data_IF_613807823394
#
_entry.id   IF_613807823394
#
_cell.length_a   1.000
_cell.length_b   1.000
_cell.length_c   1.000
_cell.angle_alpha   90.00
_cell.angle_beta   90.00
_cell.angle_gamma   90.00
#
_symmetry.space_group_name_H-M   'P 1'
#
loop_
_entity.id
_entity.type
_entity.pdbx_description
1 polymer ?
#
# COMPACT_ATOMS: atom_id res chain seq x y z
N UNK A 1 -6.90 -22.16 39.67
CA UNK A 1 -6.75 -20.65 39.76
C UNK A 1 -5.22 -20.23 38.26
N UNK A 2 -4.11 -21.53 38.00
CA UNK A 2 -3.29 -20.45 36.90
C UNK A 2 -3.55 -20.80 35.44
N UNK A 3 -4.93 -21.12 34.98
CA UNK A 3 -5.09 -21.04 33.80
C UNK A 3 -6.14 -19.42 33.00
N UNK A 4 -6.14 -18.56 34.28
CA UNK A 4 -6.41 -16.94 33.80
C UNK A 4 -5.21 -16.50 33.34
N UNK A 5 -4.00 -16.42 34.27
CA UNK A 5 -3.00 -15.78 33.52
C UNK A 5 -2.39 -16.10 32.71
N UNK A 6 -2.53 -17.31 31.81
CA UNK A 6 -1.81 -17.45 30.58
C UNK A 6 -2.42 -17.24 29.48
N UNK A 7 -3.43 -17.60 29.66
CA UNK A 7 -4.83 -17.14 28.82
C UNK A 7 -4.25 -15.57 28.42
N UNK A 8 -4.21 -14.51 29.35
CA UNK A 8 -4.06 -13.54 29.22
C UNK A 8 -3.04 -13.23 28.28
N UNK A 9 -1.64 -13.78 28.61
CA UNK A 9 -0.25 -13.35 28.23
C UNK A 9 -0.31 -13.73 26.86
N UNK A 10 -1.24 -14.70 26.39
CA UNK A 10 -1.22 -15.32 25.12
C UNK A 10 -2.01 -14.50 23.99
N UNK A 11 -2.87 -13.65 24.29
CA UNK A 11 -4.27 -12.89 23.72
C UNK A 11 -3.74 -11.74 23.41
N UNK A 12 -2.54 -10.68 24.67
CA UNK A 12 -1.56 -10.11 24.56
C UNK A 12 -0.26 -9.72 23.40
N UNK A 13 0.56 -10.98 23.57
CA UNK A 13 1.44 -11.71 22.75
C UNK A 13 0.54 -11.73 21.09
N UNK A 14 -0.53 -11.89 21.03
CA UNK A 14 -0.76 -11.89 19.70
C UNK A 14 -1.73 -10.84 19.13
N UNK A 15 -2.54 -9.90 20.18
CA UNK A 15 -2.19 -8.45 19.65
C UNK A 15 -1.02 -7.55 18.98
N UNK A 16 -0.03 -7.83 20.11
CA UNK A 16 1.35 -6.70 19.86
C UNK A 16 1.49 -7.84 18.47
N UNK A 17 1.91 -9.23 18.16
CA UNK A 17 2.13 -9.71 16.66
C UNK A 17 1.15 -9.01 15.43
N UNK A 18 -0.21 -9.44 15.78
CA UNK A 18 -0.88 -8.74 14.74
C UNK A 18 -0.29 -6.98 14.52
N UNK A 19 -0.38 -6.71 15.72
CA UNK A 19 -0.19 -5.35 15.37
C UNK A 19 1.91 -4.82 14.69
N UNK A 20 2.36 -5.52 14.89
CA UNK A 20 3.76 -5.92 14.20
C UNK A 20 3.79 -6.03 12.66
N UNK A 21 2.88 -7.33 12.14
CA UNK A 21 2.71 -7.84 11.07
C UNK A 21 1.61 -6.64 10.26
N UNK A 22 1.00 -6.13 10.80
CA UNK A 22 0.48 -4.94 9.96
C UNK A 22 1.32 -3.79 9.43
N UNK A 23 2.66 -3.55 10.12
CA UNK A 23 3.72 -2.36 9.88
C UNK A 23 4.69 -2.79 8.89
N UNK A 24 4.73 -3.67 8.65
CA UNK A 24 5.67 -5.07 7.25
C UNK A 24 5.56 -4.45 6.38
N UNK A 25 6.68 -4.16 5.68
CA UNK A 25 6.58 -3.41 4.37
C UNK A 25 5.89 -4.40 3.52
N UNK A 26 5.73 -3.92 2.43
CA UNK A 26 5.24 -4.79 0.89
C UNK A 26 6.10 -5.75 0.52
N UNK A 27 5.98 -6.46 0.32
CA UNK A 27 7.10 -7.45 -0.27
C UNK A 27 8.33 -8.01 1.12
N UNK A 28 7.64 -7.53 2.52
CA UNK A 28 8.84 -8.51 3.05
C UNK A 28 7.98 -9.10 4.49
N UNK A 29 7.01 -8.90 4.00
CA UNK A 29 5.78 -9.77 4.97
C UNK A 29 6.39 -10.94 5.68
N UNK A 30 7.03 -12.18 4.40
CA UNK A 30 7.43 -13.38 5.00
C UNK A 30 8.72 -13.37 6.07
N UNK A 31 9.67 -12.60 5.64
CA UNK A 31 10.24 -11.72 6.68
C UNK A 31 10.55 -11.70 8.02
N UNK A 32 9.27 -10.46 7.73
CA UNK A 32 8.86 -10.30 9.66
C UNK A 32 8.01 -11.64 10.07
N UNK A 33 7.00 -12.01 8.82
CA UNK A 33 6.52 -13.21 9.70
C UNK A 33 7.64 -14.57 10.78
N UNK A 34 8.55 -14.65 9.71
CA UNK A 34 9.65 -15.79 10.28
C UNK A 34 9.78 -15.50 11.42
N UNK A 35 10.43 -13.51 11.46
CA UNK A 35 11.23 -13.16 12.30
C UNK A 35 10.26 -13.33 13.65
N UNK A 36 9.39 -12.92 13.56
CA UNK A 36 7.93 -13.00 14.51
C UNK A 36 8.11 -14.32 15.28
N UNK A 37 7.67 -15.14 14.34
CA UNK A 37 7.62 -16.86 14.76
C UNK A 37 9.35 -17.51 15.65
N UNK A 38 10.05 -16.89 15.17
CA UNK A 38 10.84 -16.97 16.10
C UNK A 38 11.10 -16.41 17.37
N UNK A 39 10.39 -15.36 17.53
CA UNK A 39 10.71 -14.11 18.72
C UNK A 39 9.52 -14.63 19.64
N UNK A 40 8.43 -15.20 19.09
CA UNK A 40 7.00 -15.53 19.79
C UNK A 40 7.62 -16.93 20.74
N UNK A 41 8.26 -17.95 20.24
CA UNK A 41 8.32 -19.11 20.22
C UNK A 41 7.35 -20.37 20.64
N UNK A 42 6.09 -19.76 20.03
CA UNK A 42 4.54 -20.83 19.53
C UNK A 42 4.20 -21.04 18.57
N UNK A 43 5.08 -21.91 17.49
CA UNK A 43 3.94 -22.76 16.55
C UNK A 43 2.84 -22.65 16.21
N UNK A 44 2.08 -23.58 17.58
CA UNK A 44 0.77 -23.30 17.31
C UNK A 44 0.03 -21.80 17.23
N UNK A 45 0.21 -21.47 17.76
CA UNK A 45 -0.46 -19.63 18.25
C UNK A 45 -0.12 -18.64 16.90
N UNK A 46 1.31 -19.22 16.39
CA UNK A 46 1.50 -18.81 14.96
C UNK A 46 0.71 -19.37 13.92
N UNK A 47 0.39 -20.42 13.79
CA UNK A 47 -0.29 -21.31 12.71
C UNK A 47 -1.62 -20.92 12.47
N UNK A 48 -1.96 -20.45 13.80
CA UNK A 48 -3.82 -20.45 14.10
C UNK A 48 -4.22 -19.53 12.96
N UNK A 49 -3.05 -18.56 13.22
CA UNK A 49 -3.61 -16.86 13.01
C UNK A 49 -3.35 -16.28 11.29
N UNK A 50 -1.97 -17.15 11.33
CA UNK A 50 -0.56 -17.23 9.75
C UNK A 50 -2.35 -16.88 8.65
N UNK A 51 -3.31 -17.72 8.68
CA UNK A 51 -3.65 -17.49 7.33
C UNK A 51 -4.93 -16.16 7.69
N UNK A 52 -5.08 -15.75 8.64
CA UNK A 52 -5.84 -14.73 8.22
C UNK A 52 -4.60 -13.28 8.53
N UNK A 53 -3.54 -13.72 8.86
CA UNK A 53 -2.98 -12.50 8.89
C UNK A 53 -1.96 -12.25 7.34
N UNK A 54 -1.89 -13.35 6.68
CA UNK A 54 -1.58 -13.47 5.08
C UNK A 54 -2.57 -13.15 4.17
N UNK A 55 -3.83 -13.26 4.95
CA UNK A 55 -4.69 -12.77 3.52
C UNK A 55 -5.12 -11.26 3.93
N UNK A 56 -5.48 -10.60 5.36
CA UNK A 56 -5.24 -9.38 4.92
C UNK A 56 -4.54 -8.76 4.75
N UNK A 57 -3.12 -8.51 4.64
CA UNK A 57 -1.74 -8.23 4.14
C UNK A 57 -2.03 -8.59 2.73
N UNK A 58 -2.18 -9.31 1.82
CA UNK A 58 -2.55 -9.76 0.52
C UNK A 58 -3.59 -8.65 -0.03
N UNK A 59 -4.60 -9.02 0.69
CA UNK A 59 -5.78 -7.79 0.71
C UNK A 59 -5.56 -6.71 0.43
N UNK A 60 -4.76 -5.55 1.26
CA UNK A 60 -4.04 -4.68 1.98
C UNK A 60 -3.35 -3.94 0.85
N UNK A 61 -2.60 -4.73 -0.09
CA UNK A 61 -1.31 -4.58 -0.41
C UNK A 61 -1.60 -4.70 -1.91
N UNK A 62 -2.80 -5.52 -2.38
CA UNK A 62 -3.44 -5.80 -3.88
C UNK A 62 -2.32 -6.57 -4.29
N UNK A 63 -2.05 -7.72 -3.41
CA UNK A 63 -1.05 -8.70 -4.19
C UNK A 63 -1.75 -9.77 -5.66
N UNK A 64 -0.88 -9.19 -6.65
CA UNK A 64 -1.07 -9.70 -7.65
C UNK A 64 -1.12 -11.26 -7.98
N UNK A 65 -2.19 -11.74 -8.73
CA UNK A 65 -1.94 -13.16 -8.88
C UNK A 65 -2.16 -13.46 -10.55
N UNK A 66 -0.95 -13.76 -10.79
CA UNK A 66 -0.72 -14.15 -12.59
C UNK A 66 -0.69 -15.86 -12.12
N UNK A 67 -1.57 -16.35 -13.00
CA UNK A 67 -1.50 -17.59 -13.77
C UNK A 67 -2.59 -17.95 -15.14
N UNK A 68 -2.19 -19.41 -15.87
CA UNK A 68 -2.83 -19.34 -16.87
C UNK A 68 -4.08 -19.41 -16.53
N UNK A 69 -5.13 -19.27 -15.98
CA UNK A 69 -6.27 -19.32 -15.57
C UNK A 69 -6.84 -17.87 -14.87
N UNK A 70 -6.43 -17.27 -14.11
CA UNK A 70 -6.42 -16.16 -13.88
C UNK A 70 -5.49 -15.20 -13.37
N UNK A 71 -5.63 -13.88 -13.74
CA UNK A 71 -4.75 -12.99 -13.44
C UNK A 71 -5.80 -11.32 -13.12
N UNK A 72 -5.28 -11.28 -11.54
CA UNK A 72 -6.14 -10.03 -10.83
C UNK A 72 -5.82 -10.28 -9.91
N UNK A 73 -5.78 -9.31 -9.08
CA UNK A 73 -5.30 -8.14 -7.60
C UNK A 73 -6.21 -9.25 -6.31
N UNK A 74 -5.38 -9.58 -5.44
CA UNK A 74 -6.10 -9.77 -4.45
C UNK A 74 -6.60 -8.80 -3.61
N UNK A 75 -8.12 -8.68 -3.91
CA UNK A 75 -8.55 -7.10 -2.77
C UNK A 75 -9.59 -8.36 -1.63
N UNK A 76 -10.10 -7.18 -1.05
CA UNK A 76 -11.26 -6.85 -0.19
C UNK A 76 -12.60 -6.77 -1.43
N UNK A 77 -12.64 -6.61 -2.78
CA UNK A 77 -13.70 -6.57 -3.55
C UNK A 77 -13.69 -7.64 -4.56
N UNK A 78 -12.99 -8.95 -4.20
CA UNK A 78 -13.11 -9.90 -5.05
C UNK A 78 -13.02 -11.20 -4.45
N UNK A 79 -13.29 -10.72 -3.31
CA UNK A 79 -13.10 -11.85 -1.85
C UNK A 79 -14.84 -12.50 -1.89
N UNK A 80 -15.25 -13.70 -2.03
CA UNK A 80 -16.13 -14.62 -2.06
C UNK A 80 -16.15 -15.08 -0.63
N UNK A 81 -17.53 -16.12 -0.15
CA UNK A 81 -17.15 -17.39 0.71
C UNK A 81 -16.53 -17.96 0.77
N UNK A 82 -16.06 -19.26 1.68
CA UNK A 82 -15.15 -20.25 2.02
C UNK A 82 -13.96 -19.82 1.36
N UNK A 83 -13.46 -18.43 1.25
CA UNK A 83 -11.56 -18.29 0.95
C UNK A 83 -11.88 -18.26 -0.51
N UNK A 84 -12.62 -18.25 -1.20
CA UNK A 84 -12.58 -17.61 -2.67
C UNK A 84 -12.78 -16.60 -3.11
N UNK A 85 -11.90 -16.70 -4.55
CA UNK A 85 -11.84 -14.93 -5.08
C UNK A 85 -12.17 -14.86 -6.20
N UNK A 86 -12.66 -13.72 -6.73
CA UNK A 86 -13.34 -13.83 -8.11
C UNK A 86 -12.29 -12.66 -8.79
N UNK A 87 -11.71 -13.59 -9.97
CA UNK A 87 -11.89 -12.75 -11.06
C UNK A 87 -12.38 -12.52 -11.93
N UNK A 88 -13.08 -11.04 -12.27
CA UNK A 88 -14.25 -10.44 -13.56
C UNK A 88 -13.96 -10.57 -14.60
N UNK A 89 -12.25 -10.63 -14.72
CA UNK A 89 -11.80 -10.67 -16.14
C UNK A 89 -11.67 -11.51 -16.93
N UNK A 90 -11.56 -12.75 -16.34
CA UNK A 90 -11.71 -14.20 -16.89
C UNK A 90 -12.95 -14.85 -16.52
N UNK A 91 -13.83 -14.12 -15.83
CA UNK A 91 -14.89 -14.78 -15.38
C UNK A 91 -15.15 -16.18 -14.69
N UNK A 92 -13.54 -16.35 -13.86
CA UNK A 92 -13.62 -17.50 -13.09
C UNK A 92 -13.35 -16.76 -11.66
N UNK A 93 -13.89 -18.17 -10.50
CA UNK A 93 -13.76 -18.30 -9.04
C UNK A 93 -12.72 -19.22 -8.54
N UNK A 94 -11.85 -18.79 -7.84
CA UNK A 94 -10.80 -19.86 -7.17
C UNK A 94 -10.40 -19.40 -5.65
N UNK A 95 -9.91 -21.30 -5.17
CA UNK A 95 -9.23 -20.65 -4.00
C UNK A 95 -7.97 -20.19 -3.71
N UNK A 96 -7.24 -19.21 -2.52
CA UNK A 96 -6.20 -18.91 -2.74
C UNK A 96 -5.71 -19.74 -1.38
N UNK A 97 -4.33 -19.90 -1.53
CA UNK A 97 -3.78 -20.30 -1.23
C UNK A 97 -2.43 -19.36 -0.37
N UNK A 98 -2.51 -18.75 0.90
CA UNK A 98 -2.03 -17.52 0.76
C UNK A 98 -0.47 -17.07 1.85
N UNK A 99 -0.25 -18.60 2.00
CA UNK A 99 0.90 -19.34 2.69
C UNK A 99 1.54 -19.55 0.91
N UNK A 100 1.40 -19.97 0.69
CA UNK A 100 2.02 -20.97 -1.03
C UNK A 100 1.76 -20.07 -1.99
N UNK A 101 0.95 -18.89 -1.81
CA UNK A 101 0.89 -17.82 -2.55
C UNK A 101 0.21 -18.32 -4.51
N UNK A 102 -0.86 -19.64 -3.97
CA UNK A 102 -1.51 -20.24 -5.28
C UNK A 102 -2.81 -20.59 -5.18
N UNK A 103 -3.51 -20.25 -6.60
CA UNK A 103 -4.69 -20.31 -6.79
C UNK A 103 -5.15 -21.52 -7.48
N UNK A 104 -6.13 -22.02 -6.80
CA UNK A 104 -6.65 -23.43 -6.97
C UNK A 104 -8.07 -23.72 -6.90
N UNK A 105 -8.65 -24.77 -7.53
CA UNK A 105 -10.18 -25.11 -8.14
C UNK A 105 -10.84 -23.88 -8.42
N UNK A 106 -10.49 -24.05 -9.77
CA UNK A 106 -11.31 -22.76 -10.63
C UNK A 106 -12.38 -23.47 -11.21
N UNK A 107 -13.53 -22.14 -10.88
CA UNK A 107 -14.87 -22.41 -11.40
C UNK A 107 -15.27 -21.39 -12.32
N UNK A 108 -15.99 -21.56 -13.01
CA UNK A 108 -16.47 -20.89 -14.19
C UNK A 108 -17.78 -19.80 -13.17
N UNK A 109 -17.23 -18.35 -13.57
CA UNK A 109 -18.08 -17.56 -12.24
C UNK A 109 -18.85 -16.31 -13.81
N UNK A 110 -19.80 -16.81 -14.44
CA UNK A 110 -20.84 -15.99 -15.24
C UNK A 110 -21.02 -14.58 -14.55
N UNK A 111 -20.91 -13.62 -15.25
CA UNK A 111 -21.70 -12.36 -14.54
C UNK A 111 -22.94 -11.87 -15.59
N UNK A 112 -23.64 -12.02 -14.66
CA UNK A 112 -25.39 -12.38 -14.77
C UNK A 112 -25.55 -10.55 -15.02
N UNK A 113 -25.06 -9.38 -14.74
CA UNK A 113 -25.04 -8.58 -14.82
C UNK A 113 -24.62 -7.59 -16.29
N UNK A 114 -25.37 -7.92 -17.20
CA UNK A 114 -24.64 -7.53 -18.85
C UNK A 114 -24.10 -6.23 -18.66
N UNK A 115 -24.87 -5.01 -18.88
CA UNK A 115 -25.19 -3.78 -18.76
C UNK A 115 -24.02 -3.61 -17.61
N UNK A 116 -23.69 -3.43 -16.41
CA UNK A 116 -22.67 -3.60 -15.27
C UNK A 116 -21.13 -4.08 -16.18
N UNK A 117 -21.15 -5.39 -16.49
CA UNK A 117 -20.23 -6.04 -17.22
C UNK A 117 -19.15 -5.17 -18.56
N UNK A 118 -20.67 -4.51 -19.04
CA UNK A 118 -19.60 -3.72 -20.38
C UNK A 118 -18.97 -2.01 -19.97
N UNK A 119 -19.72 -1.56 -18.66
CA UNK A 119 -19.28 -0.76 -18.64
C UNK A 119 -17.45 -0.97 -17.68
N UNK A 120 -17.47 -2.26 -16.90
CA UNK A 120 -16.49 -2.81 -16.12
C UNK A 120 -16.18 -3.28 -16.88
N UNK A 121 -16.00 -3.37 -18.43
CA UNK A 121 -14.90 -4.08 -19.31
C UNK A 121 -14.60 -3.51 -20.00
N UNK A 122 -14.98 -2.14 -20.24
CA UNK A 122 -14.76 -0.60 -21.12
C UNK A 122 -13.74 -0.13 -19.91
N UNK A 123 -13.57 0.30 -18.96
CA UNK A 123 -12.90 0.78 -17.81
C UNK A 123 -12.10 -0.46 -17.67
N UNK A 124 -12.03 -2.05 -17.33
CA UNK A 124 -10.64 -2.49 -17.09
C UNK A 124 -10.16 -2.69 -18.60
N UNK A 125 -9.73 -2.34 -19.77
CA UNK A 125 -9.36 -2.73 -21.11
C UNK A 125 -8.90 -1.48 -21.08
N UNK A 126 -9.33 0.26 -21.04
CA UNK A 126 -9.07 1.63 -21.04
C UNK A 126 -7.39 1.75 -19.43
N UNK A 127 -7.72 0.90 -18.78
CA UNK A 127 -7.25 1.14 -17.73
C UNK A 127 -6.15 -0.17 -17.40
N UNK A 128 -6.16 -0.88 -18.22
CA UNK A 128 -4.95 -1.43 -18.50
C UNK A 128 -3.81 -1.52 -19.62
N UNK A 129 -4.27 -0.88 -20.30
CA UNK A 129 -3.58 -0.05 -21.34
C UNK A 129 -2.29 0.98 -20.95
N UNK A 130 -3.27 1.45 -20.17
CA UNK A 130 -2.65 3.09 -19.21
C UNK A 130 -1.39 2.05 -18.14
N UNK A 131 -1.83 0.73 -17.19
CA UNK A 131 -1.11 0.47 -16.30
C UNK A 131 0.30 -0.13 -16.97
N UNK A 132 -0.07 -1.16 -18.30
CA UNK A 132 0.93 -1.29 -18.83
C UNK A 132 2.18 -0.72 -19.68
N UNK A 133 1.43 0.56 -19.73
CA UNK A 133 2.51 1.96 -20.63
C UNK A 133 3.01 2.40 -19.54
N UNK A 134 2.90 2.69 -17.92
CA UNK A 134 3.30 3.71 -16.65
C UNK A 134 3.98 2.71 -15.73
N UNK A 135 3.77 0.96 -15.33
CA UNK A 135 3.83 0.49 -14.82
C UNK A 135 4.71 -0.83 -14.64
N UNK A 136 6.23 -1.13 -14.97
CA UNK A 136 6.63 -2.47 -15.55
C UNK A 136 6.11 -3.83 -15.16
N UNK A 137 5.99 -3.96 -13.77
CA UNK A 137 5.12 -4.72 -13.75
C UNK A 137 3.92 -4.64 -13.05
N UNK A 138 3.31 -3.81 -13.64
CA UNK A 138 1.63 -3.82 -12.86
C UNK A 138 0.52 -4.37 -13.72
N UNK A 139 -0.41 -4.26 -12.18
CA UNK A 139 -1.86 -5.11 -12.47
C UNK A 139 -3.07 -4.56 -12.58
N UNK A 140 -3.86 -4.45 -12.85
CA UNK A 140 -5.01 -3.71 -12.40
C UNK A 140 -6.33 -5.03 -12.67
N UNK A 141 -7.54 -4.68 -11.99
CA UNK A 141 -8.71 -4.99 -11.65
C UNK A 141 -9.18 -4.50 -11.54
N UNK A 142 -10.58 -4.15 -11.79
CA UNK A 142 -12.07 -4.06 -12.21
C UNK A 142 -13.36 -4.87 -11.45
N UNK A 143 -14.19 -4.33 -10.39
CA UNK A 143 -14.85 -4.91 -9.68
C UNK A 143 -16.39 -4.11 -9.83
N UNK A 144 -17.48 -5.08 -10.09
CA UNK A 144 -18.34 -4.73 -9.91
C UNK A 144 -18.96 -4.90 -8.25
N UNK A 145 -19.24 -3.45 -7.84
CA UNK A 145 -20.57 -3.28 -6.62
C UNK A 145 -21.73 -3.01 -6.78
N UNK A 146 -22.74 -3.71 -6.35
CA UNK A 146 -24.15 -3.47 -6.54
C UNK A 146 -24.61 -3.20 -4.97
N UNK A 147 -25.06 -1.70 -5.08
CA UNK A 147 -26.03 -1.43 -4.35
C UNK A 147 -27.58 -0.97 -4.62
N UNK A 148 -28.48 -0.60 -3.86
CA UNK A 148 -29.63 -0.54 -4.29
C UNK A 148 -29.92 0.58 -4.60
N UNK A 149 -29.12 1.27 -5.01
CA UNK A 149 -29.72 2.80 -5.24
C UNK A 149 -28.51 3.34 -6.69
N UNK A 150 -26.92 2.48 -6.53
CA UNK A 150 -26.03 3.07 -7.84
C UNK A 150 -25.85 1.38 -7.99
N UNK A 151 -24.77 2.02 -9.66
CA UNK A 151 -24.08 0.54 -9.59
C UNK A 151 -22.63 1.67 -9.52
N UNK A 152 -22.11 0.56 -8.53
CA UNK A 152 -20.31 1.41 -8.25
C UNK A 152 -19.62 -0.02 -8.97
N UNK A 153 -18.34 1.41 -10.04
CA UNK A 153 -17.06 0.10 -10.09
C UNK A 153 -16.06 0.45 -9.26
N UNK A 154 -14.87 -0.40 -9.25
CA UNK A 154 -14.36 -0.41 -8.25
C UNK A 154 -13.27 -0.49 -9.02
N UNK A 155 -12.13 0.34 -9.28
CA UNK A 155 -10.56 -0.15 -10.10
C UNK A 155 -9.86 -0.06 -9.42
N UNK A 156 -8.96 -1.42 -9.12
CA UNK A 156 -7.36 -1.19 -8.15
C UNK A 156 -6.58 -1.00 -9.34
N UNK A 157 -5.35 -0.48 -9.10
CA UNK A 157 -4.04 -0.62 -9.45
C UNK A 157 -2.78 -1.11 -8.73
N UNK A 158 -2.07 -1.89 -8.74
CA UNK A 158 -0.55 -1.85 -8.52
C UNK A 158 0.32 -2.39 -9.20
N UNK A 159 1.30 -1.19 -8.48
CA UNK A 159 3.15 -1.65 -8.88
C UNK A 159 3.45 -2.06 -7.99
N UNK A 160 4.17 -2.88 -8.32
CA UNK A 160 5.53 -3.11 -7.09
C UNK A 160 7.25 -2.85 -8.28
N UNK A 161 7.86 -2.92 -7.16
CA UNK A 161 9.45 -3.18 -7.46
C UNK A 161 9.84 -3.95 -6.20
N UNK A 162 10.54 -5.17 -6.02
CA UNK A 162 11.06 -5.90 -5.17
C UNK A 162 12.73 -5.96 -5.26
N UNK A 163 13.65 -5.04 -4.95
CA UNK A 163 14.86 -5.07 -5.04
C UNK A 163 15.67 -5.77 -3.66
N UNK A 164 15.69 -6.92 -2.89
CA UNK A 164 16.12 -6.98 -2.16
C UNK A 164 18.17 -6.97 -1.75
N UNK A 165 18.77 -7.68 -2.99
CA UNK A 165 20.15 -7.76 -3.02
C UNK A 165 20.65 -5.90 -3.24
N UNK A 166 19.87 -5.08 -3.42
CA UNK A 166 20.10 -3.72 -3.70
C UNK A 166 19.09 -2.95 -2.69
N UNK A 167 18.75 -3.73 -1.78
CA UNK A 167 18.35 -3.29 -0.24
C UNK A 167 17.13 -2.23 -0.28
N UNK A 168 16.42 -2.12 -1.32
CA UNK A 168 15.13 -1.53 -1.27
C UNK A 168 14.08 -1.84 -1.98
N UNK A 169 12.48 -1.83 -1.62
CA UNK A 169 11.53 -2.18 -2.09
C UNK A 169 10.48 -1.18 -2.36
N UNK A 170 9.94 -0.91 -3.19
CA UNK A 170 8.90 0.17 -3.53
C UNK A 170 7.55 -0.36 -3.99
N UNK A 171 5.93 0.13 -3.56
CA UNK A 171 5.06 -0.18 -4.29
C UNK A 171 4.31 0.62 -4.58
N UNK A 172 3.16 0.88 -5.57
CA UNK A 172 2.35 1.88 -6.02
C UNK A 172 1.20 1.31 -6.44
N UNK A 173 0.29 1.76 -5.20
CA UNK A 173 -0.97 1.15 -5.63
C UNK A 173 -1.82 2.27 -5.64
N UNK A 174 -3.20 1.94 -6.26
CA UNK A 174 -4.48 3.14 -6.25
C UNK A 174 -5.53 2.23 -6.25
N UNK A 175 -6.73 2.99 -5.50
CA UNK A 175 -8.07 1.91 -5.46
C UNK A 175 -8.74 3.51 -5.65
N UNK A 176 -9.82 3.48 -6.76
CA UNK A 176 -10.93 4.11 -7.25
C UNK A 176 -12.24 3.81 -7.22
N UNK A 177 -13.11 4.57 -7.34
CA UNK A 177 -14.47 4.06 -6.65
C UNK A 177 -15.53 4.84 -7.68
N UNK A 178 -15.96 4.31 -9.22
CA UNK A 178 -16.79 5.77 -9.57
C UNK A 178 -18.14 4.78 -9.65
N UNK A 179 -19.01 5.58 -8.83
CA UNK A 179 -20.40 6.12 -8.99
C UNK A 179 -21.11 5.99 -10.02
N UNK A 180 -21.91 4.91 -10.71
CA UNK A 180 -22.52 5.04 -11.64
C UNK A 180 -24.27 5.13 -11.18
N UNK A 181 -24.88 5.96 -11.62
CA UNK A 181 -25.67 6.44 -11.17
C UNK A 181 -27.04 6.63 -13.00
N UNK A 182 -27.99 5.68 -12.88
CA UNK A 182 -28.86 5.50 -14.35
C UNK A 182 -29.64 6.84 -15.05
N UNK A 183 -29.67 7.88 -14.39
CA UNK A 183 -29.91 9.44 -15.04
C UNK A 183 -29.36 9.94 -14.59
N UNK A 184 -27.71 10.01 -14.18
CA UNK A 184 -27.17 11.00 -14.14
C UNK A 184 -26.22 11.25 -15.41
N UNK A 185 -26.01 12.11 -16.15
CA UNK A 185 -25.09 12.73 -16.92
C UNK A 185 -23.58 12.80 -16.64
N UNK A 186 -23.54 12.20 -15.43
CA UNK A 186 -22.03 12.43 -14.60
C UNK A 186 -21.67 11.45 -13.35
N UNK A 187 -20.69 11.01 -13.31
CA UNK A 187 -20.11 10.13 -12.26
C UNK A 187 -19.59 10.62 -10.80
N UNK A 188 -19.83 10.36 -9.80
CA UNK A 188 -18.68 11.03 -8.29
C UNK A 188 -17.75 9.81 -8.79
N UNK A 189 -16.37 10.24 -8.63
CA UNK A 189 -15.36 9.43 -8.83
C UNK A 189 -14.53 10.04 -7.36
N UNK A 190 -14.25 8.91 -6.55
CA UNK A 190 -13.47 9.11 -5.60
C UNK A 190 -12.10 7.84 -5.78
N UNK A 191 -11.24 8.21 -5.42
CA UNK A 191 -9.77 7.63 -5.74
C UNK A 191 -8.68 7.78 -4.19
N UNK A 192 -7.86 6.58 -4.05
CA UNK A 192 -6.71 6.61 -2.78
C UNK A 192 -5.69 6.54 -3.87
N UNK A 193 -4.48 6.87 -3.95
CA UNK A 193 -3.16 6.56 -4.32
C UNK A 193 -2.19 6.68 -3.17
N UNK A 194 -1.57 5.26 -2.61
CA UNK A 194 -0.83 4.84 -1.77
C UNK A 194 0.65 4.74 -2.51
N UNK A 195 1.85 5.07 -1.67
CA UNK A 195 2.90 5.26 -2.56
C UNK A 195 4.08 4.14 -1.25
N UNK A 196 4.40 3.11 -0.91
CA UNK A 196 5.26 2.84 -0.08
C UNK A 196 6.37 2.87 -0.37
N UNK A 197 7.44 3.25 0.31
CA UNK A 197 9.13 2.44 -0.05
C UNK A 197 10.06 2.40 1.39
N UNK A 198 10.59 1.21 0.71
CA UNK A 198 11.66 1.11 2.12
C UNK A 198 13.04 0.92 1.96
N UNK A 199 13.73 1.64 1.77
CA UNK A 199 15.44 1.42 1.72
C UNK A 199 16.01 1.03 3.60
N UNK A 200 16.93 -0.13 3.29
CA UNK A 200 17.61 -0.74 4.38
C UNK A 200 18.94 -1.48 4.62
N UNK A 201 19.88 -0.25 3.32
CA UNK A 201 21.44 -0.40 3.59
C UNK A 201 21.54 0.58 4.78
N UNK A 202 22.64 -0.11 6.03
CA UNK A 202 22.94 0.52 6.69
C UNK A 202 22.45 1.39 7.21
N UNK A 203 20.74 1.51 7.48
CA UNK A 203 19.50 2.18 7.73
C UNK A 203 18.41 1.78 7.56
N UNK A 204 17.27 2.28 8.03
CA UNK A 204 15.98 1.89 8.09
C UNK A 204 15.37 3.12 7.62
N UNK A 205 15.15 3.22 6.44
CA UNK A 205 14.11 4.75 5.89
C UNK A 205 12.78 3.90 5.22
N UNK A 206 11.81 4.40 5.51
CA UNK A 206 10.39 4.55 4.68
C UNK A 206 9.60 5.37 4.94
N UNK A 207 9.14 5.48 3.32
CA UNK A 207 8.16 6.40 2.81
C UNK A 207 7.02 5.98 2.92
N UNK A 208 6.21 6.54 3.29
CA UNK A 208 4.47 6.17 3.11
C UNK A 208 3.50 7.40 2.71
N UNK A 209 3.67 7.67 1.46
CA UNK A 209 2.25 8.58 1.16
C UNK A 209 1.20 8.17 0.67
N UNK A 210 0.01 8.77 1.18
CA UNK A 210 -1.21 8.52 0.77
C UNK A 210 -1.76 10.03 -0.04
N UNK A 211 -2.65 9.77 -1.43
CA UNK A 211 -2.79 11.00 -1.88
C UNK A 211 -4.52 10.75 -2.05
N UNK A 212 -5.39 11.61 -1.39
CA UNK A 212 -6.92 11.53 -1.82
C UNK A 212 -7.71 12.68 -3.04
N UNK A 213 -8.19 11.60 -3.91
CA UNK A 213 -8.71 12.16 -4.76
C UNK A 213 -9.99 12.34 -5.03
N UNK A 214 -10.78 13.53 -5.56
CA UNK A 214 -11.96 13.17 -5.49
C UNK A 214 -12.48 14.32 -6.86
N UNK A 215 -13.46 13.65 -7.93
CA UNK A 215 -13.84 14.56 -9.06
C UNK A 215 -15.46 14.01 -9.64
N UNK A 216 -15.33 14.63 -10.53
CA UNK A 216 -16.56 14.08 -11.67
C UNK A 216 -16.39 13.78 -13.06
N UNK A 217 -16.97 12.38 -13.24
CA UNK A 217 -16.62 12.00 -15.00
C UNK A 217 -18.47 12.50 -15.50
N UNK A 218 -17.81 12.84 -17.10
CA UNK A 218 -18.80 12.86 -17.59
C UNK A 218 -19.28 11.27 -18.15
N UNK A 219 -20.54 10.90 -17.58
CA UNK A 219 -21.28 9.49 -18.31
C UNK A 219 -22.00 9.91 -19.89
N UNK A 220 -20.65 9.32 -20.72
CA UNK A 220 -20.87 9.33 -22.57
C UNK A 220 -21.49 7.50 -22.93
N UNK A 221 -20.94 7.11 -23.36
CA UNK A 221 -20.04 6.05 -23.69
C UNK A 221 -19.39 4.78 -23.23
N UNK A 222 -19.43 4.02 -22.71
CA UNK A 222 -18.40 3.02 -21.61
C UNK A 222 -17.06 3.40 -22.31
N UNK A 223 -16.96 3.28 -23.78
CA UNK A 223 -15.51 3.94 -23.91
C UNK A 223 -14.84 5.03 -23.70
N UNK A 224 -15.80 6.04 -23.75
CA UNK A 224 -15.62 7.49 -23.50
C UNK A 224 -15.28 8.19 -22.23
N UNK A 225 -16.03 7.17 -21.47
CA UNK A 225 -16.01 7.41 -19.96
C UNK A 225 -15.13 6.65 -19.52
N UNK A 226 -14.51 5.75 -19.81
CA UNK A 226 -13.22 4.88 -19.34
C UNK A 226 -12.00 5.44 -19.68
N UNK A 227 -12.03 5.99 -20.87
CA UNK A 227 -11.05 7.11 -21.31
C UNK A 227 -10.56 8.16 -20.59
N UNK A 228 -11.62 9.15 -20.02
CA UNK A 228 -11.58 10.45 -19.63
C UNK A 228 -11.32 9.98 -17.83
N UNK A 229 -11.83 8.71 -17.54
CA UNK A 229 -11.23 7.77 -16.34
C UNK A 229 -9.70 8.09 -16.26
N UNK A 230 -9.18 6.91 -17.35
CA UNK A 230 -8.39 7.10 -17.00
C UNK A 230 -7.09 8.39 -17.37
N UNK A 231 -7.37 9.60 -17.98
CA UNK A 231 -6.85 10.88 -18.27
C UNK A 231 -6.93 11.08 -16.87
N UNK A 232 -7.84 11.15 -16.49
CA UNK A 232 -8.12 11.91 -14.43
C UNK A 232 -6.96 10.94 -13.84
N UNK A 233 -6.97 9.75 -13.50
CA UNK A 233 -5.89 8.89 -12.92
C UNK A 233 -4.65 9.17 -13.74
N UNK A 234 -4.82 9.43 -14.86
CA UNK A 234 -2.96 9.53 -14.95
C UNK A 234 -2.85 10.68 -14.84
N UNK A 235 -3.56 12.43 -14.59
CA UNK A 235 -3.33 13.48 -14.46
C UNK A 235 -2.65 13.32 -12.49
N UNK A 236 -3.93 12.50 -11.68
CA UNK A 236 -2.99 12.24 -10.46
C UNK A 236 -2.11 12.02 -9.89
N UNK A 237 -1.84 11.07 -10.69
CA UNK A 237 -0.39 10.10 -10.67
C UNK A 237 0.61 11.42 -11.19
N UNK A 238 0.76 11.80 -11.96
CA UNK A 238 1.60 12.28 -12.62
C UNK A 238 1.80 14.31 -11.42
N UNK A 239 0.42 14.04 -11.23
CA UNK A 239 0.27 15.51 -9.95
C UNK A 239 1.63 15.13 -9.04
N UNK A 240 1.27 13.56 -8.31
CA UNK A 240 1.62 13.37 -7.13
C UNK A 240 2.87 12.77 -7.45
N UNK A 241 3.53 12.66 -8.25
CA UNK A 241 4.82 12.69 -8.93
C UNK A 241 5.93 13.61 -8.43
N UNK A 242 5.18 14.74 -9.17
CA UNK A 242 5.61 16.24 -9.27
C UNK A 242 5.81 16.90 -7.77
N UNK A 243 4.58 16.50 -6.72
CA UNK A 243 4.46 16.79 -5.61
C UNK A 243 5.68 16.46 -5.31
N UNK A 244 5.90 15.09 -4.96
CA UNK A 244 7.38 14.14 -4.78
C UNK A 244 8.21 15.07 -4.94
N UNK A 245 8.41 14.92 -6.09
CA UNK A 245 9.89 15.63 -6.72
C UNK A 245 10.01 17.35 -5.68
N UNK A 246 8.89 17.73 -5.57
CA UNK A 246 9.55 18.99 -4.73
C UNK A 246 9.57 18.86 -3.68
N UNK A 247 8.78 17.83 -3.23
CA UNK A 247 8.80 17.86 -1.30
C UNK A 247 9.84 17.18 -0.92
N UNK A 248 10.71 16.43 -2.23
CA UNK A 248 12.62 16.24 -1.62
C UNK A 248 12.97 17.04 -2.27
N UNK A 249 13.12 18.19 -2.73
CA UNK A 249 13.73 19.35 -3.14
C UNK A 249 13.73 20.01 -1.86
N UNK A 250 12.71 20.11 -1.23
CA UNK A 250 12.03 21.46 -0.06
C UNK A 250 12.91 20.77 0.98
N UNK A 251 13.04 19.34 1.28
CA UNK A 251 13.17 18.53 2.06
C UNK A 251 14.92 18.95 2.47
N UNK A 252 16.04 18.64 1.67
CA UNK A 252 16.53 18.60 1.01
C UNK A 252 17.70 20.10 1.74
N UNK A 253 16.82 21.29 1.38
CA UNK A 253 17.08 22.59 1.48
C UNK A 253 16.77 23.31 2.79
N UNK A 254 15.73 23.33 2.99
CA UNK A 254 15.08 23.43 4.14
C UNK A 254 14.81 22.78 5.52
N UNK A 255 14.10 21.81 5.60
CA UNK A 255 13.75 20.98 6.64
C UNK A 255 15.00 20.34 7.48
N UNK A 256 15.79 19.81 6.58
CA UNK A 256 16.88 19.16 7.13
C UNK A 256 18.41 19.85 7.88
N UNK A 257 18.21 21.32 7.33
CA UNK A 257 18.97 22.23 7.41
C UNK A 257 18.66 22.98 8.68
N UNK A 258 17.20 23.13 9.04
CA UNK A 258 16.80 23.77 10.01
C UNK A 258 16.58 22.53 11.12
N UNK A 259 16.55 21.53 11.12
CA UNK A 259 16.41 20.57 12.03
C UNK A 259 18.53 20.60 12.69
N UNK A 260 19.36 20.10 11.90
CA UNK A 260 20.47 20.15 11.73
C UNK A 260 21.41 20.66 10.80
N UNK A 261 22.34 21.86 10.93
CA UNK A 261 22.54 22.44 10.16
C UNK A 261 24.43 21.47 9.78
N UNK A 262 24.77 21.76 8.68
CA UNK A 262 25.92 20.88 7.88
C UNK A 262 27.35 21.60 8.57
N UNK A 263 26.81 22.44 9.10
CA UNK A 263 28.11 23.60 10.10
C UNK A 263 27.82 24.13 10.74
N UNK A 264 27.97 24.52 11.85
CA UNK A 264 27.88 26.25 12.89
C UNK A 264 28.06 27.37 11.97
N UNK A 265 27.26 28.28 12.80
CA UNK A 265 26.72 29.34 12.28
C UNK A 265 28.59 30.04 11.56
N UNK A 266 29.25 29.63 12.10
CA UNK A 266 30.57 30.54 11.92
C UNK A 266 31.56 29.30 10.40
N UNK A 267 30.45 28.47 10.00
CA UNK A 267 30.70 28.48 8.84
C UNK A 267 32.56 27.42 9.01
N UNK A 268 32.89 26.92 9.95
CA UNK A 268 33.94 26.18 10.22
C UNK A 268 33.66 24.84 11.28
N UNK A 269 34.67 23.96 11.51
CA UNK A 269 34.03 22.68 12.37
C UNK A 269 34.68 23.57 13.78
N UNK A 270 33.64 22.39 14.31
CA UNK A 270 33.90 23.07 16.06
C UNK A 270 35.33 23.34 16.50
N UNK A 271 35.47 24.38 16.98
CA UNK A 271 36.71 24.59 17.86
C UNK A 271 36.89 23.69 19.17
N UNK A 272 37.09 22.55 19.30
CA UNK A 272 36.54 21.70 20.68
C UNK A 272 37.71 22.21 21.73
N UNK A 273 39.17 22.55 21.79
CA UNK A 273 39.89 23.07 22.21
C UNK A 273 39.55 24.67 23.08
N UNK A 274 39.14 25.14 22.46
CA UNK A 274 38.18 26.71 22.94
C UNK A 274 37.33 26.78 23.28
N UNK A 275 36.32 25.54 22.66
CA UNK A 275 35.06 25.21 24.03
C UNK A 275 35.41 24.37 25.18
N UNK A 276 36.43 23.94 25.36
CA UNK A 276 36.82 23.41 26.58
C UNK A 276 37.70 24.52 27.82
N UNK A 277 37.99 24.72 27.08
CA UNK A 277 39.05 26.00 27.55
C UNK A 277 38.18 27.50 28.18
N UNK A 278 37.40 27.48 27.26
CA UNK A 278 36.21 28.55 28.10
C UNK A 278 35.62 27.99 28.76
N UNK A 279 34.91 27.00 28.87
CA UNK A 279 34.17 26.03 30.11
C UNK A 279 35.11 25.78 31.37
N UNK A 280 36.64 25.81 30.94
CA UNK A 280 37.40 25.99 32.58
C UNK A 280 37.30 27.12 32.86
N UNK A 281 37.37 28.11 32.17
CA UNK A 281 37.37 29.55 32.21
C UNK A 281 36.26 30.35 33.29
N UNK A 282 35.50 29.93 32.61
CA UNK A 282 34.04 29.81 33.15
C UNK A 282 34.01 29.61 34.32
N UNK A 283 34.05 28.11 34.84
CA UNK A 283 33.99 27.78 35.86
C UNK A 283 35.22 27.81 37.07
N UNK A 284 35.77 28.41 36.56
CA UNK A 284 37.31 28.97 37.81
C UNK A 284 37.13 30.55 38.04
N UNK A 285 35.85 31.34 36.84
CA UNK A 285 35.59 32.25 37.22
C UNK A 285 34.46 32.46 38.31
N UNK A 286 33.55 31.34 38.31
CA UNK A 286 31.99 31.26 39.26
C UNK A 286 32.73 30.85 40.46
N UNK A 287 33.75 29.90 40.57
CA UNK A 287 34.16 29.51 41.61
C UNK A 287 35.19 30.38 42.79
N UNK A 288 35.52 31.60 42.07
CA UNK A 288 36.26 32.62 42.95
C UNK A 288 35.48 33.59 43.28
N UNK A 289 33.87 33.54 42.56
CA UNK A 289 33.32 34.77 42.97
C UNK A 289 31.58 34.02 43.78
N UNK A 290 31.89 32.84 44.56
CA UNK A 290 31.28 32.51 45.68
C UNK A 290 32.16 32.74 46.82
#
# INVERSE_FOLDING_TARGET
MADGRTRSNGDEKLQVMRNLLKQAPPEEFNEVFNDLRLLVDDDSLMSQEAACLWALHNKVYFTPVRQEECEVLLTRHNELEENRFLDPQKQVSFKFDHLRKQASDFQAHAQEDKKGEMWRRALYEALNIYVSSHYAEGLCSVFIKDTAVRKILVACIEGHLNRPSAFWNGLWKSEWTVGLTPTSTSAQVTGTIDVHAHYFEDGNIHLTVCKEVSGTLPITSEAQTAQDFVKLAEKADNQLQADLAEEYQKMNDSHLKAFRRQLPITHSTIDWEKMVTARIVERLNNAWLG
#
